data_IF_533350122143
#
_entry.id   IF_533350122143
#
_cell.length_a   1.000
_cell.length_b   1.000
_cell.length_c   1.000
_cell.angle_alpha   90.00
_cell.angle_beta   90.00
_cell.angle_gamma   90.00
#
_symmetry.space_group_name_H-M   'P 1'
#
loop_
_entity.id
_entity.type
_entity.pdbx_description
1 polymer ?
#
# COMPACT_ATOMS: atom_id res chain seq x y z
N UNK A 1 -21.26 13.18 -0.27
CA UNK A 1 -20.77 11.72 -1.45
C UNK A 1 -19.82 12.13 -2.02
N UNK A 2 -18.36 12.96 -2.06
CA UNK A 2 -17.31 13.05 -3.05
C UNK A 2 -16.54 13.33 -2.17
N UNK A 3 -15.18 12.23 -2.34
CA UNK A 3 -14.38 12.51 -1.48
C UNK A 3 -13.44 11.26 -1.54
N UNK A 4 -13.89 10.30 -0.63
CA UNK A 4 -13.27 8.82 -1.11
C UNK A 4 -12.87 8.31 -2.55
N UNK A 5 -13.53 8.30 -3.61
CA UNK A 5 -12.91 7.81 -4.77
C UNK A 5 -12.03 8.51 -5.26
N UNK A 6 -11.67 10.12 -4.77
CA UNK A 6 -10.70 10.43 -5.36
C UNK A 6 -9.04 10.45 -4.49
N UNK A 7 -9.28 9.84 -3.57
CA UNK A 7 -8.10 9.68 -2.81
C UNK A 7 -7.56 8.18 -3.26
N UNK A 8 -7.94 7.65 -3.49
CA UNK A 8 -8.04 6.45 -4.38
C UNK A 8 -7.27 6.59 -5.46
N UNK A 9 -7.80 6.86 -6.05
CA UNK A 9 -7.55 7.14 -7.54
C UNK A 9 -6.26 8.09 -7.56
N UNK A 10 -6.32 9.10 -6.77
CA UNK A 10 -5.16 9.81 -6.60
C UNK A 10 -3.69 9.30 -5.80
N UNK A 11 -3.78 8.20 -5.16
CA UNK A 11 -3.03 7.38 -4.61
C UNK A 11 -2.27 5.94 -6.05
N UNK A 12 -3.06 5.78 -6.65
CA UNK A 12 -2.56 4.92 -7.81
C UNK A 12 -1.93 5.86 -8.96
N UNK A 13 -2.59 6.83 -9.19
CA UNK A 13 -2.22 7.61 -10.21
C UNK A 13 -0.52 7.98 -9.45
N UNK A 14 -0.83 8.65 -8.28
CA UNK A 14 0.67 9.01 -7.78
C UNK A 14 1.66 8.03 -7.73
N UNK A 15 1.56 6.92 -7.54
CA UNK A 15 2.41 5.99 -8.05
C UNK A 15 2.97 5.24 -8.93
N UNK A 16 1.91 5.35 -10.19
CA UNK A 16 2.25 5.14 -11.79
C UNK A 16 2.78 6.51 -12.15
N UNK A 17 2.44 7.35 -11.90
CA UNK A 17 3.33 8.79 -12.05
C UNK A 17 4.63 8.37 -11.29
N UNK A 18 4.56 8.21 -10.21
CA UNK A 18 6.31 8.16 -9.41
C UNK A 18 6.92 7.07 -10.74
N UNK A 19 6.38 6.09 -10.62
CA UNK A 19 7.05 5.07 -11.70
C UNK A 19 7.45 5.55 -13.02
N UNK A 20 6.47 6.52 -13.57
CA UNK A 20 6.74 7.28 -15.30
C UNK A 20 7.99 8.41 -15.25
N UNK A 21 7.72 8.72 -14.11
CA UNK A 21 8.45 10.09 -13.26
C UNK A 21 10.08 9.72 -13.28
N UNK A 22 10.27 8.67 -13.14
CA UNK A 22 11.31 7.87 -12.24
C UNK A 22 11.72 7.30 -13.87
N UNK A 23 11.19 6.64 -14.95
CA UNK A 23 11.31 6.71 -15.72
C UNK A 23 12.14 8.09 -16.71
N UNK A 24 10.65 8.94 -16.90
CA UNK A 24 11.35 9.83 -17.69
C UNK A 24 12.52 10.96 -17.08
N UNK A 25 12.97 10.91 -15.80
CA UNK A 25 14.11 11.63 -15.63
C UNK A 25 15.54 10.70 -15.78
N UNK A 26 15.19 9.73 -15.84
CA UNK A 26 16.19 8.64 -16.24
C UNK A 26 16.57 8.66 -17.45
N UNK A 27 15.01 8.53 -18.42
CA UNK A 27 15.50 8.88 -19.80
C UNK A 27 16.36 10.51 -20.32
N UNK A 28 15.69 11.29 -19.32
CA UNK A 28 16.57 12.25 -19.21
C UNK A 28 17.44 12.47 -18.81
N UNK A 29 18.50 12.18 -18.26
CA UNK A 29 19.89 11.93 -17.81
C UNK A 29 20.27 11.38 -18.62
N UNK A 30 20.22 9.98 -19.10
CA UNK A 30 20.22 9.13 -19.98
C UNK A 30 20.69 9.91 -21.39
N UNK A 31 20.10 10.12 -21.68
CA UNK A 31 19.97 11.24 -23.12
C UNK A 31 21.02 12.60 -22.94
N UNK A 32 21.26 13.06 -21.71
CA UNK A 32 21.56 13.80 -21.78
C UNK A 32 23.18 13.62 -21.75
N UNK A 33 23.34 12.62 -20.98
CA UNK A 33 24.76 11.79 -21.04
C UNK A 33 25.36 11.56 -22.32
N UNK A 34 24.39 10.56 -23.05
CA UNK A 34 24.68 10.22 -24.43
C UNK A 34 25.24 11.56 -25.80
N UNK A 35 24.26 12.85 -25.37
CA UNK A 35 24.51 13.77 -26.25
C UNK A 35 25.47 14.66 -25.73
N UNK A 36 26.12 14.76 -24.69
CA UNK A 36 27.51 15.16 -24.25
C UNK A 36 28.35 14.48 -25.08
N UNK A 37 28.68 12.88 -24.77
CA UNK A 37 29.38 12.05 -25.48
C UNK A 37 29.34 11.99 -27.36
N UNK A 38 28.26 12.14 -27.54
CA UNK A 38 28.15 12.03 -28.83
C UNK A 38 28.32 13.48 -29.97
N UNK A 39 28.22 14.96 -29.29
CA UNK A 39 28.84 15.88 -29.28
C UNK A 39 29.92 16.55 -28.85
N UNK A 40 31.02 15.92 -28.48
CA UNK A 40 31.87 16.14 -27.68
C UNK A 40 32.03 17.61 -27.32
N UNK A 41 31.60 17.61 -26.74
CA UNK A 41 31.19 19.29 -25.97
C UNK A 41 31.93 18.61 -24.58
N UNK A 42 33.22 18.91 -24.68
CA UNK A 42 34.12 18.34 -23.29
C UNK A 42 35.45 18.88 -22.27
N UNK A 43 35.11 20.48 -22.84
CA UNK A 43 36.64 21.08 -22.22
C UNK A 43 36.04 22.36 -21.21
N UNK A 44 34.39 22.53 -20.83
CA UNK A 44 34.59 23.30 -20.27
C UNK A 44 33.80 23.86 -18.93
N UNK A 45 34.27 24.22 -17.58
CA UNK A 45 34.11 23.83 -16.18
C UNK A 45 32.57 23.64 -16.65
N UNK A 46 31.25 24.45 -17.07
CA UNK A 46 30.31 24.59 -17.25
C UNK A 46 29.56 22.91 -17.86
N UNK A 47 30.11 22.51 -18.79
CA UNK A 47 29.53 21.07 -19.49
C UNK A 47 29.82 20.47 -18.06
N UNK A 48 30.92 19.66 -17.07
CA UNK A 48 31.57 19.17 -16.29
C UNK A 48 30.19 19.27 -15.26
N UNK A 49 29.51 20.51 -14.87
CA UNK A 49 28.21 21.16 -14.49
C UNK A 49 27.42 19.91 -14.92
N UNK A 50 26.66 20.21 -16.02
CA UNK A 50 25.30 19.76 -17.11
C UNK A 50 25.62 18.06 -17.10
N UNK A 51 27.17 17.41 -16.82
CA UNK A 51 27.04 16.25 -17.12
C UNK A 51 27.03 15.25 -15.33
N UNK A 52 27.25 16.18 -14.52
CA UNK A 52 26.73 16.01 -12.95
C UNK A 52 25.44 15.75 -12.61
N UNK A 53 24.98 17.31 -13.34
CA UNK A 53 23.45 17.21 -13.14
C UNK A 53 22.64 15.96 -13.72
N UNK A 54 23.33 15.60 -14.72
CA UNK A 54 22.05 14.21 -15.34
C UNK A 54 22.88 13.56 -14.98
N UNK A 55 23.84 12.69 -14.17
CA UNK A 55 24.10 11.90 -13.82
C UNK A 55 23.26 11.85 -12.26
N UNK A 56 23.02 13.36 -11.44
CA UNK A 56 22.39 13.08 -10.61
C UNK A 56 20.48 12.37 -11.16
N UNK A 57 20.31 13.20 -12.05
CA UNK A 57 19.18 12.93 -12.46
C UNK A 57 18.64 11.28 -12.86
N UNK A 58 19.53 10.68 -13.20
CA UNK A 58 19.80 9.24 -12.96
C UNK A 58 19.45 8.57 -12.15
N UNK A 59 20.30 9.21 -10.77
CA UNK A 59 20.25 8.58 -9.35
C UNK A 59 19.01 8.91 -9.37
N UNK A 60 18.60 9.61 -9.54
CA UNK A 60 17.26 10.05 -8.65
C UNK A 60 16.07 9.29 -9.50
N UNK A 61 15.88 9.17 -10.51
CA UNK A 61 15.29 8.21 -11.24
C UNK A 61 15.15 6.67 -10.89
N UNK A 62 16.70 6.33 -10.65
CA UNK A 62 16.67 4.62 -10.26
C UNK A 62 16.08 4.60 -8.48
N UNK A 63 16.22 5.86 -8.24
CA UNK A 63 16.50 5.61 -6.46
C UNK A 63 14.54 5.13 -6.63
N UNK A 64 14.05 6.73 -7.32
CA UNK A 64 12.36 6.41 -7.52
C UNK A 64 12.22 5.13 -7.71
N UNK A 65 12.86 4.34 -8.90
CA UNK A 65 12.03 3.21 -9.27
C UNK A 65 12.25 1.99 -8.02
N UNK A 66 13.35 1.86 -7.64
CA UNK A 66 14.06 1.45 -6.83
C UNK A 66 12.82 1.08 -5.64
N UNK A 67 12.33 2.71 -4.93
CA UNK A 67 11.41 2.66 -3.53
C UNK A 67 10.25 2.20 -4.20
N UNK A 68 9.71 2.35 -5.54
CA UNK A 68 8.48 2.31 -6.61
C UNK A 68 8.79 0.73 -6.42
N UNK A 69 9.28 -0.27 -6.09
CA UNK A 69 9.91 -2.04 -6.39
C UNK A 69 10.27 -2.55 -5.03
N UNK A 70 10.84 -1.73 -3.92
CA UNK A 70 10.87 -2.20 -2.66
C UNK A 70 9.71 -2.65 -1.88
N UNK A 71 10.18 -4.22 -1.29
CA UNK A 71 8.49 -4.44 -0.75
C UNK A 71 8.03 -3.92 0.39
N UNK A 72 6.64 -3.96 0.56
CA UNK A 72 5.74 -3.34 1.50
C UNK A 72 6.35 -4.08 2.73
N UNK A 73 7.11 -3.53 3.93
CA UNK A 73 7.56 -4.49 5.09
C UNK A 73 7.18 -3.50 6.31
N UNK A 74 6.37 -3.70 7.12
CA UNK A 74 6.27 -2.95 8.65
C UNK A 74 7.28 -4.00 9.38
N UNK A 75 8.16 -3.20 10.14
CA UNK A 75 8.66 -3.68 11.27
C UNK A 75 8.08 -4.25 12.43
N UNK A 76 9.02 -4.83 13.41
CA UNK A 76 7.79 -4.99 14.75
C UNK A 76 7.84 -3.55 15.64
N UNK A 77 8.29 -2.24 15.20
CA UNK A 77 8.10 -1.41 16.40
C UNK A 77 7.05 -0.66 15.30
N UNK A 78 6.86 -0.73 13.91
CA UNK A 78 5.56 -0.48 13.16
C UNK A 78 4.58 -1.03 13.62
N UNK A 79 4.31 -2.33 14.06
CA UNK A 79 3.50 -3.28 14.59
C UNK A 79 2.88 -2.90 15.73
N UNK A 80 3.66 -2.16 16.38
CA UNK A 80 3.99 -2.15 17.77
C UNK A 80 2.39 -0.51 17.42
N UNK A 81 2.73 0.08 17.08
CA UNK A 81 2.39 1.37 16.67
C UNK A 81 1.20 1.54 16.36
N UNK A 82 0.88 0.35 15.28
CA UNK A 82 -0.45 0.05 14.71
C UNK A 82 -0.83 -0.46 15.74
N UNK A 83 -0.86 -1.50 16.36
CA UNK A 83 -1.50 -1.89 17.90
C UNK A 83 -1.43 -1.16 18.53
N UNK A 84 -1.04 -0.08 18.96
CA UNK A 84 -1.55 0.58 19.97
C UNK A 84 -2.22 1.48 19.41
N UNK A 85 -1.87 2.52 18.54
CA UNK A 85 -3.59 2.63 17.81
C UNK A 85 -4.97 2.26 17.61
N UNK A 86 -4.79 1.21 17.43
CA UNK A 86 -6.32 0.30 17.14
C UNK A 86 -6.63 -0.46 18.28
N UNK A 87 -5.91 -0.59 19.27
CA UNK A 87 -6.04 -1.19 20.68
C UNK A 87 -7.48 -0.87 21.31
N UNK A 88 -8.21 0.46 20.94
CA UNK A 88 -9.16 1.31 21.69
C UNK A 88 -10.34 0.58 21.42
N UNK A 89 -10.20 -0.25 20.25
CA UNK A 89 -11.24 -1.11 19.04
C UNK A 89 -10.93 -2.70 19.40
N UNK A 90 -10.37 -3.22 20.69
CA UNK A 90 -9.83 -4.88 21.16
C UNK A 90 -11.55 -5.45 20.65
N UNK A 91 -11.50 -6.32 20.22
CA UNK A 91 -12.31 -7.72 20.11
C UNK A 91 -13.36 -7.15 18.46
N UNK A 92 -12.60 -6.59 17.97
CA UNK A 92 -13.26 -5.89 16.16
C UNK A 92 -13.05 -7.23 15.67
N UNK A 93 -14.09 -7.66 15.08
CA UNK A 93 -13.64 -8.80 13.85
C UNK A 93 -13.34 -8.44 12.48
N UNK A 94 -12.35 -9.55 12.04
CA UNK A 94 -11.90 -8.43 10.97
C UNK A 94 -11.39 -10.65 9.89
N UNK A 95 -11.28 -10.05 8.57
CA UNK A 95 -10.78 -11.45 7.84
C UNK A 95 -9.47 -10.25 6.93
N UNK A 96 -9.12 -11.51 5.79
CA UNK A 96 -8.23 -10.96 5.64
C UNK A 96 -8.73 -11.49 3.64
N UNK A 97 -7.90 -11.04 2.46
CA UNK A 97 -8.17 -11.57 1.38
C UNK A 97 -6.72 -11.27 0.79
N UNK A 98 -6.13 -11.86 0.16
CA UNK A 98 -4.86 -11.79 -0.20
C UNK A 98 -4.40 -11.88 -2.25
N UNK A 99 -3.48 -11.16 -2.29
CA UNK A 99 -2.89 -11.57 -3.84
C UNK A 99 -1.82 -13.14 -3.73
N UNK A 100 -1.91 -13.83 -3.92
CA UNK A 100 -0.89 -15.03 -3.92
C UNK A 100 0.56 -14.81 -4.42
N UNK A 101 1.23 -13.95 -3.80
CA UNK A 101 2.56 -13.66 -4.09
C UNK A 101 3.06 -13.30 -2.67
N UNK A 102 4.41 -13.76 -2.81
CA UNK A 102 5.15 -13.63 -1.46
C UNK A 102 5.01 -13.00 -0.12
N UNK A 103 4.88 -11.43 -1.09
CA UNK A 103 5.20 -9.88 -0.52
C UNK A 103 4.03 -10.16 -0.02
N UNK A 104 2.62 -10.17 -0.79
CA UNK A 104 1.58 -9.64 -0.18
C UNK A 104 1.40 -10.56 1.27
N UNK A 105 1.79 -11.94 1.06
CA UNK A 105 1.15 -12.70 2.06
C UNK A 105 2.29 -12.50 3.15
N UNK A 106 3.60 -12.21 2.89
CA UNK A 106 4.18 -11.12 4.29
C UNK A 106 3.53 -10.26 4.87
N UNK A 107 2.92 -9.67 3.90
CA UNK A 107 2.71 -8.17 4.76
C UNK A 107 1.32 -8.45 5.43
N UNK A 108 0.40 -9.49 4.74
CA UNK A 108 -1.02 -9.86 5.26
C UNK A 108 -0.56 -10.46 6.95
N UNK A 109 0.48 -11.36 6.80
CA UNK A 109 0.93 -11.59 7.93
C UNK A 109 1.78 -11.01 9.36
N UNK A 110 1.96 -9.58 8.95
CA UNK A 110 2.48 -8.68 9.25
C UNK A 110 1.78 -7.81 9.87
N UNK A 111 1.10 -7.33 9.13
CA UNK A 111 -0.56 -6.70 9.69
C UNK A 111 -1.21 -7.62 10.63
N UNK A 112 -1.59 -8.91 10.37
CA UNK A 112 -1.97 -9.57 11.39
C UNK A 112 -1.42 -9.83 12.60
N UNK A 113 -0.39 -10.10 12.68
CA UNK A 113 0.71 -9.81 13.93
C UNK A 113 0.17 -8.23 15.06
N UNK A 114 0.04 -7.15 13.84
CA UNK A 114 -0.26 -5.95 14.51
C UNK A 114 -1.76 -6.20 15.01
N UNK A 115 -2.56 -6.72 14.48
CA UNK A 115 -4.24 -6.61 14.99
C UNK A 115 -4.37 -7.28 15.81
N UNK A 116 -3.88 -8.95 15.85
CA UNK A 116 -3.73 -9.58 16.49
C UNK A 116 -3.39 -9.37 18.27
N UNK A 117 -1.92 -8.44 18.12
CA UNK A 117 -1.82 -7.94 19.60
C UNK A 117 -2.45 -6.76 20.27
N UNK A 118 -3.62 -6.12 18.84
CA UNK A 118 -4.17 -5.39 19.88
C UNK A 118 -5.47 -5.89 20.07
N UNK A 119 -5.79 -7.02 20.21
CA UNK A 119 -7.09 -7.62 20.63
C UNK A 119 -7.90 -8.32 19.64
N UNK A 120 -7.93 -8.10 18.21
CA UNK A 120 -8.99 -7.64 16.99
C UNK A 120 -9.18 -9.68 17.25
N UNK A 121 -10.33 -9.81 16.12
CA UNK A 121 -10.51 -10.74 16.32
C UNK A 121 -10.38 -11.26 14.33
N UNK A 122 -9.53 -12.28 14.27
CA UNK A 122 -9.51 -13.10 13.21
C UNK A 122 -10.51 -13.84 12.98
N UNK A 123 -11.23 -13.93 12.24
CA UNK A 123 -12.22 -15.35 11.41
C UNK A 123 -11.72 -15.38 9.77
N UNK A 124 -12.56 -16.33 9.37
CA UNK A 124 -12.54 -17.03 8.52
C UNK A 124 -13.41 -15.76 7.16
N UNK A 125 -12.74 -15.92 5.70
CA UNK A 125 -13.56 -14.72 4.88
C UNK A 125 -14.88 -15.63 4.61
N UNK A 126 -15.96 -14.75 4.84
CA UNK A 126 -17.24 -15.35 4.68
C UNK A 126 -17.53 -16.48 3.16
N UNK A 127 -17.07 -15.38 2.05
CA UNK A 127 -16.98 -16.00 0.84
C UNK A 127 -15.85 -16.15 0.07
N UNK A 128 -15.67 -16.60 -0.61
CA UNK A 128 -14.93 -17.19 -2.02
C UNK A 128 -13.68 -18.37 -1.26
N UNK A 129 -12.98 -18.55 -2.92
CA UNK A 129 -11.80 -19.86 -2.60
C UNK A 129 -10.47 -19.01 -1.59
N UNK A 130 -10.52 -19.57 -0.62
CA UNK A 130 -9.25 -19.50 0.66
C UNK A 130 -8.18 -19.81 0.13
N UNK A 131 -6.82 -19.21 0.31
CA UNK A 131 -5.64 -19.44 0.71
C UNK A 131 -5.57 -19.63 2.81
N UNK A 132 -5.44 -20.97 3.13
CA UNK A 132 -5.54 -21.09 4.70
C UNK A 132 -4.07 -21.09 4.74
N UNK A 133 -3.18 -20.16 5.71
CA UNK A 133 -2.29 -19.55 6.52
C UNK A 133 -2.40 -20.97 7.47
N UNK A 134 -0.93 -21.20 7.88
CA UNK A 134 -0.55 -22.36 9.05
C UNK A 134 -1.45 -21.65 10.16
N UNK A 135 -2.07 -22.32 10.80
CA UNK A 135 -2.59 -22.32 12.28
C UNK A 135 -3.75 -21.24 12.02
N UNK A 136 -4.18 -20.55 11.13
CA UNK A 136 -4.79 -19.11 10.57
C UNK A 136 -6.26 -19.48 9.89
N UNK A 137 -7.27 -18.65 10.33
CA UNK A 137 -8.55 -18.58 9.21
C UNK A 137 -7.99 -18.67 8.12
N UNK A 138 -9.28 -19.25 7.38
CA UNK A 138 -8.97 -18.89 5.48
C UNK A 138 -8.77 -17.79 5.55
N UNK A 139 -8.22 -17.13 4.43
CA UNK A 139 -8.04 -15.46 3.83
C UNK A 139 -8.58 -15.50 2.45
N UNK A 140 -9.36 -15.01 2.27
CA UNK A 140 -9.83 -14.71 0.19
C UNK A 140 -8.45 -14.78 -0.24
N UNK A 141 -9.01 -15.14 -2.03
CA UNK A 141 -7.80 -14.56 -3.23
C UNK A 141 -8.02 -13.14 -3.92
N UNK A 142 -7.78 -12.26 -3.57
CA UNK A 142 -7.99 -10.94 -4.04
C UNK A 142 -6.79 -10.31 -5.87
N UNK A 143 -7.34 -10.16 -6.80
CA UNK A 143 -6.83 -9.82 -7.40
C UNK A 143 -6.53 -8.42 -7.90
N UNK A 144 -6.28 -7.32 -7.30
CA UNK A 144 -5.74 -5.86 -7.63
C UNK A 144 -4.63 -5.42 -6.82
N UNK A 145 -4.22 -4.23 -6.91
CA UNK A 145 -3.36 -3.19 -6.68
C UNK A 145 -3.22 -2.71 -4.77
N UNK A 146 -2.49 -2.52 -4.13
CA UNK A 146 -2.28 -1.85 -2.81
C UNK A 146 -3.12 -3.04 -1.78
N UNK A 147 -3.56 -1.60 -0.93
CA UNK A 147 -4.35 -2.09 0.29
C UNK A 147 -5.57 -1.61 0.50
N UNK A 148 -6.02 -1.88 0.63
CA UNK A 148 -7.91 -1.76 0.99
C UNK A 148 -8.83 -2.23 2.33
N UNK A 149 -8.97 -1.41 3.06
CA UNK A 149 -9.89 -1.79 3.66
C UNK A 149 -11.65 -1.61 3.57
N UNK A 150 -12.02 -2.68 3.49
CA UNK A 150 -13.22 -2.56 3.08
C UNK A 150 -14.74 -2.61 4.55
N UNK A 151 -15.59 -1.95 4.09
CA UNK A 151 -16.95 -1.95 5.57
C UNK A 151 -17.87 -2.19 4.57
N UNK A 152 -18.94 -3.21 5.20
CA UNK A 152 -20.25 -2.76 4.51
C UNK A 152 -21.18 -2.14 5.05
N UNK A 153 -21.86 -1.45 3.72
CA UNK A 153 -22.83 -0.34 4.10
C UNK A 153 -23.32 -0.63 4.84
N UNK A 154 -24.02 -1.51 5.49
CA UNK A 154 -24.69 -1.18 6.75
C UNK A 154 -24.46 -1.33 8.16
N UNK A 155 -22.57 -1.77 8.06
CA UNK A 155 -21.97 -1.33 9.35
C UNK A 155 -22.07 -0.07 9.71
N UNK A 156 -22.54 0.75 8.88
CA UNK A 156 -21.80 2.10 8.83
C UNK A 156 -22.40 3.15 10.41
N UNK A 157 -23.45 2.60 10.84
CA UNK A 157 -24.44 3.00 11.78
C UNK A 157 -23.80 2.49 13.38
N UNK A 158 -23.59 0.82 13.66
CA UNK A 158 -23.33 -0.02 14.14
C UNK A 158 -22.02 0.10 14.91
N UNK A 159 -21.01 0.45 14.46
CA UNK A 159 -19.59 0.72 14.48
C UNK A 159 -18.98 2.17 15.15
N UNK A 160 -19.82 2.91 15.56
CA UNK A 160 -20.02 4.16 16.09
C UNK A 160 -19.77 5.07 15.04
N UNK A 161 -19.69 6.82 15.12
CA UNK A 161 -19.50 7.73 14.39
C UNK A 161 -18.30 7.29 13.03
N UNK A 162 -19.44 6.60 12.14
CA UNK A 162 -18.88 6.55 10.53
C UNK A 162 -17.95 5.16 10.36
N UNK A 163 -17.54 4.10 11.07
CA UNK A 163 -16.53 2.76 11.28
C UNK A 163 -14.98 3.73 11.45
N UNK A 164 -15.73 3.68 12.70
CA UNK A 164 -14.01 4.69 13.81
C UNK A 164 -12.79 3.47 13.73
N UNK A 165 -12.94 1.76 14.00
CA UNK A 165 -11.82 0.93 13.79
C UNK A 165 -11.34 0.80 12.52
N UNK A 166 -12.20 1.06 11.57
CA UNK A 166 -11.37 1.26 10.51
C UNK A 166 -10.89 2.42 9.87
N UNK A 167 -11.32 3.59 10.18
CA UNK A 167 -11.00 4.90 10.09
C UNK A 167 -9.44 4.71 10.59
N UNK A 168 -9.14 4.52 11.98
CA UNK A 168 -8.17 4.26 12.67
C UNK A 168 -7.18 3.40 12.05
N UNK A 169 -7.20 2.02 11.75
CA UNK A 169 -6.48 1.21 11.18
C UNK A 169 -5.77 1.83 9.87
N UNK A 170 -6.67 2.40 8.59
CA UNK A 170 -6.76 3.04 7.79
C UNK A 170 -5.22 3.83 8.12
N UNK A 171 -5.89 5.24 8.72
CA UNK A 171 -4.73 6.06 9.36
C UNK A 171 -3.66 5.40 9.89
N UNK A 172 -3.18 4.24 10.74
CA UNK A 172 -1.95 3.79 11.14
C UNK A 172 -1.10 3.10 10.20
N UNK A 173 -1.45 2.52 9.11
CA UNK A 173 -1.48 1.76 8.08
C UNK A 173 -0.63 3.17 7.35
N UNK A 174 -1.05 4.17 7.22
CA UNK A 174 -0.42 5.08 6.43
C UNK A 174 0.65 5.78 7.11
N UNK A 175 0.55 5.82 8.31
CA UNK A 175 1.44 6.33 9.05
C UNK A 175 2.88 6.07 9.00
N UNK A 176 2.25 4.30 9.07
CA UNK A 176 3.53 3.28 8.64
C UNK A 176 4.14 3.50 7.09
N UNK A 177 3.77 4.10 6.47
CA UNK A 177 4.23 4.68 4.87
C UNK A 177 3.16 3.59 4.26
N UNK A 178 2.26 2.59 4.45
CA UNK A 178 1.84 1.49 3.26
C UNK A 178 0.44 2.94 2.85
N UNK A 179 0.36 2.71 1.37
CA UNK A 179 -0.50 2.93 0.81
C UNK A 179 -2.16 1.99 0.54
N UNK A 180 -2.59 2.54 1.99
CA UNK A 180 -4.25 2.00 1.87
C UNK A 180 -5.55 2.53 1.67
N UNK A 181 -6.36 2.48 1.85
CA UNK A 181 -7.04 2.77 1.06
C UNK A 181 -8.64 2.44 2.19
N UNK A 182 -9.84 3.00 2.55
CA UNK A 182 -10.64 2.77 2.81
C UNK A 182 -12.50 2.57 2.33
N UNK A 183 -12.92 1.42 1.84
CA UNK A 183 -13.49 1.64 0.84
C UNK A 183 -15.35 1.05 0.97
N UNK A 184 -15.88 1.49 1.18
CA UNK A 184 -17.41 0.84 1.17
C UNK A 184 -18.23 -0.02 0.19
N UNK A 185 -18.73 -1.09 0.65
CA UNK A 185 -18.86 -2.32 -0.32
C UNK A 185 -20.50 -2.61 -0.14
N UNK A 186 -21.22 -2.93 -1.00
CA UNK A 186 -22.65 -3.32 -0.86
C UNK A 186 -22.87 -4.81 0.32
N UNK A 187 -23.78 -5.11 1.36
CA UNK A 187 -24.05 -6.61 1.58
C UNK A 187 -24.06 -7.56 0.74
N UNK A 188 -24.77 -7.41 -0.12
CA UNK A 188 -23.94 -8.62 -1.22
C UNK A 188 -22.97 -8.93 -1.87
N UNK A 189 -21.74 -7.97 -1.67
CA UNK A 189 -20.63 -8.16 -2.10
C UNK A 189 -19.66 -8.71 -0.89
N UNK A 190 -19.88 -8.16 0.64
CA UNK A 190 -19.07 -8.32 1.63
C UNK A 190 -19.91 -9.04 2.46
N UNK A 191 -19.47 -9.67 3.61
CA UNK A 191 -20.18 -9.71 4.67
C UNK A 191 -20.25 -9.06 5.69
N UNK A 192 -20.99 -7.97 6.28
CA UNK A 192 -22.01 -7.03 7.33
C UNK A 192 -20.26 -7.63 8.63
N UNK A 193 -20.51 -8.70 9.03
CA UNK A 193 -19.80 -9.48 10.07
C UNK A 193 -18.29 -8.71 10.21
N UNK A 194 -17.56 -8.19 9.68
CA UNK A 194 -16.19 -8.33 9.93
C UNK A 194 -15.62 -6.88 8.65
N UNK A 195 -14.38 -6.46 9.15
CA UNK A 195 -13.63 -5.21 8.60
C UNK A 195 -13.10 -6.10 7.35
N UNK A 196 -13.51 -6.52 6.45
CA UNK A 196 -12.16 -7.05 5.31
C UNK A 196 -10.89 -6.12 4.75
N UNK A 197 -9.70 -7.26 5.33
CA UNK A 197 -8.96 -6.36 4.84
C UNK A 197 -8.31 -6.96 4.02
N UNK A 198 -7.94 -6.53 2.69
CA UNK A 198 -7.48 -6.32 0.95
C UNK A 198 -6.41 -6.64 0.94
N UNK A 199 -4.97 -7.09 0.46
CA UNK A 199 -3.85 -7.00 0.35
C UNK A 199 -3.69 -7.62 -0.53
N UNK A 200 -3.71 -6.58 -2.25
CA UNK A 200 -3.36 -6.94 -3.26
C UNK A 200 -2.07 -6.37 -3.43
N UNK A 201 -1.45 -7.05 -5.11
CA UNK A 201 0.35 -6.78 -5.62
C UNK A 201 0.65 -5.45 -5.79
N UNK A 202 1.84 -5.00 -5.38
CA UNK A 202 2.29 -3.55 -5.19
C UNK A 202 1.53 -2.86 -6.32
N UNK A 203 1.41 -1.14 -6.00
CA UNK A 203 1.07 -0.43 -7.06
C UNK A 203 1.82 0.15 -8.45
#
# INVERSE_FOLDING_TARGET
MFDVLNTAAFSMVLFSWLKEIGEIVLLIGLSGEVALLVLRISKGSWERGLGIAFAVLVLVGVGLQYWADSPRTIGPGSQQRIAAAIKPFQGTPFDFSVELDPESVDLMENIGQALDAAGWHRQAVAQGSGYIPPGKPAAGIVVFKGVEIQIAESRQSDWGAAGKPAAVLLQALRNEGLTALLKRVPNDQESADAIHIKIGAKP
#
